data_IF_038691228252
#
_entry.id   IF_038691228252
#
_cell.length_a   1.000
_cell.length_b   1.000
_cell.length_c   1.000
_cell.angle_alpha   90.00
_cell.angle_beta   90.00
_cell.angle_gamma   90.00
#
_symmetry.space_group_name_H-M   'P 1'
#
loop_
_entity.id
_entity.type
_entity.pdbx_description
1 polymer ?
#
# COMPACT_ATOMS: atom_id res chain seq x y z
N UNK A 1 14.91 -34.63 -8.51
CA UNK A 1 15.07 -34.42 -7.02
C UNK A 1 13.99 -33.01 -6.80
N UNK A 2 12.72 -33.11 -6.63
CA UNK A 2 11.78 -32.09 -6.07
C UNK A 2 12.40 -31.28 -5.04
N UNK A 3 13.25 -30.25 -4.84
CA UNK A 3 12.76 -29.10 -3.75
C UNK A 3 11.41 -28.49 -3.16
N UNK A 4 11.09 -29.24 -2.39
CA UNK A 4 10.21 -28.56 -1.71
C UNK A 4 9.81 -27.29 -1.06
N UNK A 5 10.05 -26.38 -1.13
CA UNK A 5 10.36 -25.04 -0.28
C UNK A 5 9.18 -25.03 0.67
N UNK A 6 9.78 -25.20 1.85
CA UNK A 6 8.93 -25.46 2.94
C UNK A 6 8.23 -24.43 3.16
N UNK A 7 6.91 -23.95 3.14
CA UNK A 7 5.58 -22.78 2.79
C UNK A 7 5.51 -23.13 4.71
N UNK A 8 6.03 -21.81 5.24
CA UNK A 8 5.67 -21.30 6.35
C UNK A 8 3.66 -21.48 6.50
N UNK A 9 3.12 -22.45 7.73
CA UNK A 9 2.37 -22.59 8.02
C UNK A 9 1.51 -21.06 8.12
N UNK A 10 -0.03 -21.09 8.04
CA UNK A 10 -0.90 -20.12 8.89
C UNK A 10 -0.64 -20.12 10.77
N UNK A 11 -0.75 -21.48 10.99
CA UNK A 11 -0.50 -21.59 12.17
C UNK A 11 0.91 -20.84 12.94
N UNK A 12 1.89 -21.28 11.68
CA UNK A 12 3.65 -21.31 12.52
C UNK A 12 3.70 -19.19 12.21
N UNK A 13 2.80 -19.03 11.36
CA UNK A 13 3.06 -17.40 11.07
C UNK A 13 2.25 -16.40 12.33
N UNK A 14 1.55 -17.10 13.03
CA UNK A 14 0.75 -16.64 13.58
C UNK A 14 1.05 -16.91 14.77
N UNK A 15 1.90 -17.41 15.06
CA UNK A 15 3.35 -17.78 16.26
C UNK A 15 4.24 -16.81 16.05
N UNK A 16 4.80 -16.25 14.60
CA UNK A 16 5.96 -15.83 14.70
C UNK A 16 5.61 -14.23 14.62
N UNK A 17 4.32 -13.56 13.91
CA UNK A 17 4.71 -12.37 14.70
C UNK A 17 3.88 -11.76 16.28
N UNK A 18 3.25 -12.55 16.94
CA UNK A 18 2.67 -12.85 18.04
C UNK A 18 3.97 -12.87 18.96
N UNK A 19 5.10 -14.07 18.55
CA UNK A 19 6.22 -13.77 19.47
C UNK A 19 7.34 -12.69 19.12
N UNK A 20 7.35 -12.11 17.60
CA UNK A 20 7.75 -11.36 17.17
C UNK A 20 7.68 -9.93 18.33
N UNK A 21 6.49 -9.41 18.49
CA UNK A 21 5.91 -8.54 19.41
C UNK A 21 5.65 -8.79 20.71
N UNK A 22 6.69 -10.06 21.51
CA UNK A 22 6.45 -10.39 22.35
C UNK A 22 5.56 -10.70 23.22
N UNK A 23 4.25 -11.04 22.69
CA UNK A 23 2.51 -11.05 23.43
C UNK A 23 2.55 -12.84 23.50
N UNK A 24 2.13 -12.92 24.78
CA UNK A 24 1.63 -14.29 25.18
C UNK A 24 0.35 -14.13 24.54
N UNK A 25 -0.22 -15.66 24.25
CA UNK A 25 -1.06 -16.38 23.67
C UNK A 25 -2.56 -16.13 24.04
N UNK A 26 -2.32 -15.31 25.61
CA UNK A 26 -3.56 -15.07 26.83
C UNK A 26 -3.81 -13.30 26.16
N UNK A 27 -2.46 -12.83 25.82
CA UNK A 27 -2.83 -11.42 25.50
C UNK A 27 -3.50 -11.43 24.11
N UNK A 28 -3.40 -12.36 23.21
CA UNK A 28 -4.37 -12.28 21.84
C UNK A 28 -5.18 -12.74 21.69
N UNK A 29 -5.70 -13.58 22.95
CA UNK A 29 -6.83 -14.54 22.54
C UNK A 29 -8.16 -13.83 23.39
N UNK A 30 -7.60 -13.11 24.59
CA UNK A 30 -9.16 -12.27 25.04
C UNK A 30 -9.77 -12.74 25.34
N UNK A 31 -11.00 -12.35 25.87
CA UNK A 31 -12.61 -13.55 25.90
C UNK A 31 -12.98 -14.33 24.41
N UNK A 32 -12.75 -13.94 23.27
CA UNK A 32 -13.16 -14.41 22.20
C UNK A 32 -12.93 -15.58 21.71
N UNK A 33 -11.65 -16.00 22.44
CA UNK A 33 -11.04 -17.00 21.68
C UNK A 33 -10.30 -18.09 22.67
N UNK A 34 -10.02 -19.64 23.45
CA UNK A 34 -9.58 -19.71 24.24
C UNK A 34 -8.20 -19.85 23.86
N UNK A 35 -7.28 -19.86 25.25
CA UNK A 35 -5.68 -19.88 25.03
C UNK A 35 -5.79 -21.03 24.23
N UNK A 36 -6.03 -22.43 24.91
CA UNK A 36 -5.96 -23.90 24.40
C UNK A 36 -6.20 -23.71 22.28
N UNK A 37 -7.16 -23.30 22.26
CA UNK A 37 -7.29 -23.06 20.75
C UNK A 37 -6.34 -22.44 19.75
N UNK A 38 -5.83 -20.68 20.15
CA UNK A 38 -4.99 -20.31 19.33
C UNK A 38 -3.55 -21.14 19.48
N UNK A 39 -3.31 -21.90 20.79
CA UNK A 39 -2.35 -22.88 20.85
C UNK A 39 -2.08 -23.80 19.87
N UNK A 40 -3.37 -24.82 19.47
CA UNK A 40 -3.66 -25.49 18.70
C UNK A 40 -3.43 -25.48 17.22
N UNK A 41 -4.15 -23.78 17.11
CA UNK A 41 -3.92 -23.29 15.78
C UNK A 41 -2.59 -23.05 15.32
N UNK A 42 -1.52 -22.52 15.79
CA UNK A 42 -0.14 -22.41 16.12
C UNK A 42 0.41 -23.67 16.04
N UNK A 43 -0.09 -24.83 16.55
CA UNK A 43 0.93 -25.87 15.69
C UNK A 43 0.57 -26.67 14.65
N UNK A 44 -0.90 -25.72 13.97
CA UNK A 44 -1.29 -26.19 13.09
C UNK A 44 -2.26 -27.83 12.79
N UNK A 45 -2.71 -27.49 13.96
CA UNK A 45 -3.68 -28.90 14.87
C UNK A 45 -5.30 -28.20 14.83
N UNK A 46 -5.27 -26.83 14.57
CA UNK A 46 -6.73 -26.30 14.28
C UNK A 46 -6.73 -25.29 13.11
N UNK A 47 -8.21 -25.35 12.47
CA UNK A 47 -8.71 -24.24 11.49
C UNK A 47 -9.26 -23.15 12.17
N UNK A 48 -8.82 -21.99 12.02
CA UNK A 48 -9.45 -20.57 12.60
C UNK A 48 -10.79 -20.70 11.50
N UNK A 49 -11.79 -20.31 12.05
CA UNK A 49 -12.71 -19.46 11.12
C UNK A 49 -12.57 -17.92 10.40
N UNK A 50 -12.75 -17.59 9.15
CA UNK A 50 -12.61 -16.41 8.93
C UNK A 50 -12.54 -15.22 9.93
N UNK A 51 -13.89 -15.14 10.66
CA UNK A 51 -14.35 -14.54 12.15
C UNK A 51 -12.98 -14.73 12.83
N UNK A 52 -12.90 -15.58 14.00
CA UNK A 52 -11.78 -15.83 14.56
C UNK A 52 -10.28 -15.50 14.41
N UNK A 53 -9.71 -15.61 12.92
CA UNK A 53 -8.90 -14.72 12.22
C UNK A 53 -8.79 -13.32 11.79
N UNK A 54 -9.83 -12.78 11.66
CA UNK A 54 -9.93 -11.21 11.70
C UNK A 54 -9.56 -10.89 13.48
N UNK A 55 -10.45 -11.16 13.97
CA UNK A 55 -10.04 -11.07 15.94
C UNK A 55 -8.44 -11.05 15.94
N UNK A 56 -7.82 -12.45 16.07
CA UNK A 56 -6.10 -12.56 15.76
C UNK A 56 -5.66 -12.07 15.02
N UNK A 57 -6.17 -11.55 13.84
CA UNK A 57 -4.95 -10.36 12.53
C UNK A 57 -5.28 -9.03 13.78
N UNK A 58 -6.02 -8.31 13.68
CA UNK A 58 -6.55 -7.13 14.84
C UNK A 58 -5.39 -7.05 16.13
N UNK A 59 -5.53 -7.72 16.99
CA UNK A 59 -4.59 -8.22 18.23
C UNK A 59 -3.48 -8.29 17.73
N UNK A 60 -3.06 -8.68 16.73
CA UNK A 60 -1.69 -8.87 16.44
C UNK A 60 -1.15 -7.92 15.46
N UNK A 61 -2.03 -6.66 15.55
CA UNK A 61 -1.95 -5.17 14.50
C UNK A 61 -1.58 -6.33 13.14
N UNK A 62 -2.35 -7.39 12.33
CA UNK A 62 -1.95 -7.38 11.60
C UNK A 62 -3.09 -7.61 10.23
N UNK A 63 -2.89 -8.01 9.09
CA UNK A 63 -4.25 -8.43 7.76
C UNK A 63 -4.44 -9.98 8.09
N UNK A 64 -5.58 -9.93 7.78
CA UNK A 64 -6.24 -11.82 7.64
C UNK A 64 -5.62 -12.21 6.40
N UNK A 65 -5.53 -11.86 5.20
CA UNK A 65 -4.48 -11.95 4.21
C UNK A 65 -3.40 -11.95 4.03
N UNK A 66 -2.65 -11.10 4.95
CA UNK A 66 -1.10 -11.79 5.44
C UNK A 66 -0.83 -13.21 6.21
N UNK A 67 -1.95 -13.68 7.34
CA UNK A 67 -2.10 -14.40 7.80
C UNK A 67 -2.29 -15.62 7.37
N UNK A 68 -3.17 -15.95 6.19
CA UNK A 68 -3.52 -16.38 5.08
C UNK A 68 -2.68 -17.21 4.24
N UNK A 69 -1.90 -16.38 3.87
CA UNK A 69 -1.16 -16.36 2.25
C UNK A 69 0.35 -16.80 2.46
N UNK A 70 1.18 -16.30 3.35
CA UNK A 70 2.32 -16.61 3.12
C UNK A 70 3.39 -15.36 3.51
N UNK A 71 2.73 -14.10 2.33
CA UNK A 71 3.35 -13.00 1.80
C UNK A 71 2.78 -11.78 2.94
N UNK A 72 3.06 -10.28 3.13
CA UNK A 72 2.73 -9.36 3.00
C UNK A 72 2.07 -8.74 1.59
N UNK A 73 1.36 -9.50 1.10
CA UNK A 73 0.96 -9.27 -0.66
C UNK A 73 0.37 -7.52 -0.80
N UNK A 74 -0.12 -7.48 0.40
CA UNK A 74 -0.17 -5.62 0.34
C UNK A 74 1.24 -4.61 0.23
N UNK A 75 1.90 -4.98 1.67
CA UNK A 75 3.54 -4.33 1.26
C UNK A 75 4.50 -4.71 -0.29
N UNK A 76 4.07 -5.51 -0.72
CA UNK A 76 5.11 -5.97 -1.67
C UNK A 76 4.41 -5.32 -2.88
N UNK A 77 2.89 -5.17 -2.98
CA UNK A 77 2.50 -4.94 -4.48
C UNK A 77 2.07 -3.12 -4.02
N UNK A 78 2.50 -2.37 -2.87
CA UNK A 78 2.66 -1.07 -2.53
C UNK A 78 3.68 -0.43 -2.99
N UNK A 79 4.55 -1.36 -2.35
CA UNK A 79 6.36 -1.06 -2.83
C UNK A 79 6.45 -1.41 -4.35
N UNK A 80 5.85 -2.07 -5.29
CA UNK A 80 5.76 -1.84 -6.39
C UNK A 80 4.79 -1.05 -7.14
N UNK A 81 3.63 -0.82 -6.89
CA UNK A 81 3.12 0.57 -7.02
C UNK A 81 4.00 1.76 -6.45
N UNK A 82 4.55 2.14 -5.40
CA UNK A 82 5.53 2.99 -5.58
C UNK A 82 6.70 3.22 -6.08
N UNK A 83 7.62 2.26 -6.30
CA UNK A 83 8.35 2.17 -7.38
C UNK A 83 8.21 2.63 -8.98
N UNK A 84 7.26 2.31 -9.50
CA UNK A 84 6.44 2.54 -10.92
C UNK A 84 6.01 3.90 -10.74
N UNK A 85 5.60 4.71 -9.24
CA UNK A 85 5.07 5.99 -9.30
C UNK A 85 6.66 6.79 -9.50
N UNK A 86 7.41 6.54 -8.78
CA UNK A 86 8.85 7.17 -8.50
C UNK A 86 9.43 6.89 -10.01
N UNK A 87 9.66 5.75 -10.73
CA UNK A 87 10.27 5.99 -12.17
C UNK A 87 9.24 6.56 -13.26
N UNK A 88 7.57 6.69 -13.18
CA UNK A 88 6.95 7.94 -13.86
C UNK A 88 7.44 9.16 -13.58
N UNK A 89 8.13 9.59 -12.54
CA UNK A 89 8.17 11.01 -12.27
C UNK A 89 10.01 11.26 -12.41
N UNK A 90 10.51 10.26 -12.84
CA UNK A 90 11.77 10.31 -13.27
C UNK A 90 11.74 10.09 -15.18
N UNK A 91 10.45 10.03 -15.68
CA UNK A 91 10.75 9.95 -17.01
C UNK A 91 10.95 8.67 -17.83
N UNK A 92 11.09 7.57 -16.37
CA UNK A 92 11.10 5.99 -17.11
C UNK A 92 9.91 5.15 -17.34
N UNK A 93 9.12 5.19 -18.06
CA UNK A 93 8.22 4.72 -18.19
C UNK A 93 8.24 3.52 -18.24
N UNK A 94 8.95 2.79 -19.42
CA UNK A 94 8.86 1.52 -19.67
C UNK A 94 9.78 0.57 -18.69
N UNK A 95 10.88 1.19 -17.37
CA UNK A 95 11.17 0.65 -16.19
C UNK A 95 9.95 0.42 -15.06
N UNK A 96 9.15 1.76 -15.01
CA UNK A 96 7.55 1.92 -14.36
C UNK A 96 6.63 0.42 -14.42
N UNK A 97 6.46 0.23 -16.07
CA UNK A 97 6.06 -0.53 -16.42
C UNK A 97 5.94 -2.14 -16.12
N UNK A 98 7.43 -2.26 -15.66
CA UNK A 98 7.90 -3.38 -15.39
C UNK A 98 7.82 -3.36 -13.71
N UNK A 99 8.31 -2.42 -12.90
CA UNK A 99 8.06 -2.43 -11.70
C UNK A 99 6.27 -2.76 -11.02
N UNK A 100 5.64 -1.97 -11.95
CA UNK A 100 3.91 -2.23 -11.42
C UNK A 100 3.18 -3.80 -11.71
N UNK A 101 3.84 -4.35 -12.31
CA UNK A 101 3.36 -5.80 -12.30
C UNK A 101 3.06 -6.82 -10.92
N UNK A 102 3.41 -6.53 -10.60
CA UNK A 102 3.05 -7.20 -8.77
C UNK A 102 1.63 -6.41 -8.53
N UNK A 103 1.57 -5.37 -8.62
CA UNK A 103 0.59 -4.05 -8.19
C UNK A 103 -1.07 -4.39 -8.90
N UNK A 104 -0.76 -4.33 -10.24
CA UNK A 104 -1.31 -4.51 -11.06
C UNK A 104 -2.58 -5.53 -11.42
N UNK A 105 -2.10 -6.34 -11.04
CA UNK A 105 -2.78 -7.86 -10.75
C UNK A 105 -4.07 -8.02 -9.53
N UNK A 106 -3.68 -7.29 -8.87
CA UNK A 106 -4.38 -6.90 -7.37
C UNK A 106 -6.07 -6.22 -7.77
N UNK A 107 -7.32 -6.65 -6.86
CA UNK A 107 -8.26 -5.73 -7.18
C UNK A 107 -8.55 -5.33 -5.31
N UNK A 108 -7.62 -5.21 -4.49
CA UNK A 108 -7.78 -4.58 -3.43
C UNK A 108 -7.44 -3.07 -3.92
N UNK A 109 -9.09 -2.57 -3.12
CA UNK A 109 -9.45 -0.94 -3.40
C UNK A 109 -8.02 -0.23 -1.96
N UNK A 110 -8.02 0.75 -2.50
CA UNK A 110 -7.59 1.41 -3.73
C UNK A 110 -6.56 1.03 -4.37
N UNK A 111 -5.15 -0.09 -3.98
CA UNK A 111 -4.09 0.10 -4.54
C UNK A 111 -4.23 -0.26 -6.12
N UNK A 112 -5.24 -1.42 -6.40
CA UNK A 112 -5.18 -2.11 -8.02
C UNK A 112 -5.38 -1.23 -8.68
N UNK A 113 -6.43 -0.03 -8.49
CA UNK A 113 -6.78 0.91 -9.20
C UNK A 113 -5.48 2.20 -9.45
N UNK A 114 -4.85 2.11 -8.63
CA UNK A 114 -3.84 3.08 -8.22
C UNK A 114 -2.96 3.09 -9.22
N UNK A 115 -2.59 1.28 -9.05
CA UNK A 115 -1.33 0.38 -9.95
C UNK A 115 -1.74 1.02 -11.49
N UNK A 116 -3.10 0.51 -11.76
CA UNK A 116 -3.54 1.04 -13.59
C UNK A 116 -3.84 2.04 -13.85
N UNK A 117 -3.77 3.36 -12.73
CA UNK A 117 -3.40 4.18 -13.55
C UNK A 117 -2.47 4.52 -13.94
N UNK A 118 -1.58 4.43 -12.60
CA UNK A 118 -0.30 4.34 -13.27
C UNK A 118 0.44 3.63 -14.45
N UNK A 119 -0.27 1.92 -14.64
CA UNK A 119 0.13 1.80 -15.60
C UNK A 119 -0.34 2.23 -17.07
N UNK A 120 -1.32 2.92 -16.61
CA UNK A 120 -2.16 3.84 -18.25
C UNK A 120 -1.02 4.89 -18.49
N UNK A 121 -0.75 5.87 -16.95
CA UNK A 121 0.00 6.97 -17.08
C UNK A 121 1.71 6.33 -17.92
N UNK A 122 2.09 4.80 -17.57
CA UNK A 122 3.16 4.35 -18.28
C UNK A 122 3.11 4.45 -19.90
N UNK A 123 1.93 3.96 -20.35
CA UNK A 123 1.75 3.33 -21.44
C UNK A 123 1.05 4.60 -22.89
N UNK A 124 0.54 5.34 -21.98
CA UNK A 124 0.63 6.83 -22.46
C UNK A 124 1.59 7.00 -23.19
N UNK A 125 2.98 7.83 -21.55
CA UNK A 125 3.90 8.39 -22.16
C UNK A 125 4.97 7.39 -22.82
N UNK A 126 4.57 6.01 -23.26
CA UNK A 126 4.89 5.43 -24.60
C UNK A 126 4.80 5.42 -25.95
N UNK A 127 3.70 6.14 -26.01
CA UNK A 127 2.64 6.25 -27.36
C UNK A 127 2.04 5.73 -27.76
N UNK A 128 1.65 4.45 -26.46
CA UNK A 128 0.50 3.57 -26.50
C UNK A 128 -0.92 4.21 -25.80
N UNK A 129 -1.34 4.87 -26.66
CA UNK A 129 -2.67 6.11 -26.40
C UNK A 129 -3.67 4.90 -25.90
N UNK A 130 -3.66 4.61 -27.22
CA UNK A 130 -5.28 3.45 -27.03
C UNK A 130 -5.00 2.71 -25.91
N UNK A 131 -4.22 2.38 -25.76
CA UNK A 131 -3.85 0.95 -24.66
C UNK A 131 -4.14 2.05 -22.73
N UNK A 132 -3.43 2.69 -22.56
CA UNK A 132 -3.47 3.84 -21.71
C UNK A 132 -5.03 4.03 -21.60
N UNK A 133 -6.01 4.40 -22.56
CA UNK A 133 -6.79 4.51 -22.58
C UNK A 133 -8.14 3.76 -22.37
N UNK A 134 -7.92 2.69 -22.93
CA UNK A 134 -8.47 1.16 -22.77
C UNK A 134 -8.13 0.56 -20.90
N UNK A 135 -6.99 1.00 -20.51
CA UNK A 135 -7.66 0.85 -19.04
C UNK A 135 -7.72 1.97 -18.01
N UNK A 136 -7.72 2.97 -18.40
CA UNK A 136 -8.50 4.17 -17.89
C UNK A 136 -9.60 3.78 -17.96
N UNK A 137 -10.61 3.07 -18.71
CA UNK A 137 -11.72 3.50 -19.06
C UNK A 137 -12.76 2.20 -18.58
N UNK A 138 -11.86 0.99 -18.21
CA UNK A 138 -12.40 -0.04 -17.05
C UNK A 138 -12.01 0.72 -15.70
N UNK A 139 -11.26 1.54 -15.28
CA UNK A 139 -11.22 2.06 -13.85
C UNK A 139 -12.19 2.90 -13.49
N UNK A 140 -12.84 3.74 -14.52
CA UNK A 140 -13.72 4.58 -14.22
C UNK A 140 -15.09 4.20 -13.50
N UNK A 141 -15.35 3.20 -13.53
CA UNK A 141 -16.75 2.52 -13.24
C UNK A 141 -16.16 2.10 -11.40
N UNK A 142 -15.36 1.65 -11.20
CA UNK A 142 -14.35 1.15 -9.88
C UNK A 142 -14.72 2.45 -9.10
N UNK A 143 -13.52 3.64 -9.77
CA UNK A 143 -13.60 4.84 -8.68
C UNK A 143 -14.74 5.72 -8.96
N UNK A 144 -15.85 5.61 -9.81
CA UNK A 144 -17.31 5.83 -9.73
C UNK A 144 -17.90 5.29 -7.89
N UNK A 145 -17.81 4.13 -8.40
CA UNK A 145 -18.80 3.34 -7.60
C UNK A 145 -17.94 3.93 -6.08
N UNK A 146 -16.81 4.11 -5.71
CA UNK A 146 -16.10 4.33 -4.53
C UNK A 146 -16.76 6.14 -4.54
N UNK A 147 -16.86 6.90 -5.42
CA UNK A 147 -17.29 8.09 -5.12
C UNK A 147 -15.89 8.59 -4.84
N UNK A 148 -14.99 8.49 -5.35
CA UNK A 148 -13.25 9.00 -5.23
C UNK A 148 -12.89 10.34 -6.17
N UNK A 149 -13.33 11.24 -5.50
CA UNK A 149 -13.10 12.64 -6.15
C UNK A 149 -11.62 12.35 -6.47
N UNK A 150 -10.52 12.65 -6.00
CA UNK A 150 -9.30 12.22 -5.94
C UNK A 150 -8.46 11.75 -7.24
N UNK A 151 -8.92 9.87 -7.42
CA UNK A 151 -8.55 9.17 -8.27
C UNK A 151 -9.86 9.41 -9.99
N UNK A 152 -10.78 10.51 -9.55
CA UNK A 152 -11.16 11.10 -10.80
C UNK A 152 -10.51 12.22 -11.37
N UNK A 153 -9.96 12.94 -10.43
CA UNK A 153 -9.36 13.94 -10.87
C UNK A 153 -7.89 13.58 -11.41
N UNK A 154 -7.36 12.26 -10.82
CA UNK A 154 -6.02 11.90 -11.38
C UNK A 154 -5.97 11.38 -12.69
N UNK A 155 -6.91 10.54 -13.23
CA UNK A 155 -7.33 10.14 -14.19
C UNK A 155 -7.46 10.74 -14.98
N UNK A 156 -8.44 11.98 -15.11
CA UNK A 156 -8.59 12.77 -16.11
C UNK A 156 -7.34 13.93 -16.13
N UNK A 157 -6.14 13.66 -15.42
CA UNK A 157 -4.88 14.24 -15.72
C UNK A 157 -4.18 13.49 -17.25
N UNK A 158 -4.19 12.38 -16.29
CA UNK A 158 -3.73 10.92 -17.43
C UNK A 158 -4.25 10.87 -18.78
N UNK A 159 -5.90 10.59 -18.79
CA UNK A 159 -6.34 10.95 -20.04
C UNK A 159 -5.60 11.86 -21.48
N UNK A 160 -5.31 13.13 -20.42
CA UNK A 160 -4.98 14.55 -21.25
C UNK A 160 -3.33 14.18 -21.27
N UNK A 161 -2.82 13.07 -20.83
CA UNK A 161 -1.53 12.68 -21.61
C UNK A 161 -0.51 13.91 -19.79
N UNK A 162 -1.31 14.58 -18.90
CA UNK A 162 -0.46 15.13 -18.22
C UNK A 162 -0.48 14.65 -16.71
N UNK A 163 0.80 14.71 -15.76
CA UNK A 163 0.92 14.10 -14.74
C UNK A 163 0.51 14.93 -13.47
N UNK A 164 0.09 14.62 -12.65
CA UNK A 164 -0.16 14.83 -11.15
C UNK A 164 1.47 15.45 -10.63
N UNK A 165 1.22 16.87 -10.59
CA UNK A 165 2.05 17.44 -9.85
C UNK A 165 1.31 18.23 -9.09
N UNK A 166 2.23 18.42 -7.52
CA UNK A 166 1.79 19.67 -6.79
C UNK A 166 2.31 20.83 -7.11
N UNK A 167 1.40 21.90 -7.79
CA UNK A 167 1.75 22.96 -7.49
C UNK A 167 1.66 23.78 -6.49
N UNK A 168 2.48 24.83 -6.71
CA UNK A 168 3.18 25.72 -5.25
C UNK A 168 3.86 24.64 -4.46
N UNK A 169 4.10 25.30 -2.46
CA UNK A 169 4.68 24.72 -2.02
C UNK A 169 4.10 23.12 -1.61
N UNK A 170 5.49 22.46 -1.86
CA UNK A 170 4.54 20.79 -2.03
C UNK A 170 4.63 20.73 0.04
N UNK A 171 5.79 21.34 1.29
CA UNK A 171 5.73 21.38 2.19
C UNK A 171 4.10 22.00 2.61
N UNK A 172 3.71 22.85 2.49
CA UNK A 172 2.44 23.47 2.77
C UNK A 172 1.37 22.22 1.85
N UNK A 173 1.05 21.97 1.23
CA UNK A 173 0.46 21.11 0.73
C UNK A 173 0.58 19.57 1.57
N UNK A 174 1.39 18.86 1.70
CA UNK A 174 1.13 18.08 3.03
C UNK A 174 0.62 18.31 4.26
N UNK A 175 1.19 19.32 4.74
CA UNK A 175 0.79 19.80 5.93
C UNK A 175 -0.77 19.98 6.11
N UNK A 176 -1.56 20.78 4.92
CA UNK A 176 -2.83 20.79 4.78
C UNK A 176 -3.52 19.76 4.76
N UNK A 177 -2.97 18.53 4.07
CA UNK A 177 -3.40 16.95 4.03
C UNK A 177 -3.43 16.38 5.26
N UNK A 178 -2.29 16.58 6.11
CA UNK A 178 -2.45 16.47 7.37
C UNK A 178 -3.37 16.33 8.17
N UNK A 179 -3.63 18.16 8.28
CA UNK A 179 -4.76 18.30 8.78
C UNK A 179 -6.02 17.90 8.64
N UNK A 180 -6.41 18.14 7.56
CA UNK A 180 -7.18 17.21 6.93
C UNK A 180 -7.64 15.86 7.26
N UNK A 181 -6.76 15.14 7.07
CA UNK A 181 -6.67 13.66 7.72
C UNK A 181 -7.20 13.42 9.29
N UNK A 182 -6.32 14.25 10.02
CA UNK A 182 -6.14 14.15 11.43
C UNK A 182 -7.94 15.00 11.64
N UNK A 183 -8.48 15.97 11.23
CA UNK A 183 -10.10 15.95 11.34
C UNK A 183 -11.23 15.14 10.91
N UNK A 184 -10.59 14.20 9.96
CA UNK A 184 -11.27 12.53 9.46
C UNK A 184 -10.73 11.33 10.45
N UNK A 185 -10.36 11.92 11.47
CA UNK A 185 -9.88 10.41 12.13
C UNK A 185 -8.66 9.27 11.37
N UNK A 186 -7.88 9.68 10.46
CA UNK A 186 -7.29 8.91 9.70
C UNK A 186 -5.55 9.38 9.95
N UNK A 187 -5.79 9.04 11.45
CA UNK A 187 -3.87 8.56 11.92
C UNK A 187 -2.51 8.12 10.57
N UNK A 188 -3.33 7.25 9.99
CA UNK A 188 -2.31 6.14 8.97
C UNK A 188 -1.85 7.55 7.75
N UNK A 189 -2.92 8.33 7.21
CA UNK A 189 -2.44 9.08 6.38
C UNK A 189 -2.49 10.68 6.51
N UNK A 190 -2.58 11.09 7.84
CA UNK A 190 -2.09 11.89 9.38
C UNK A 190 -0.38 12.03 9.08
N UNK A 191 0.10 10.61 9.76
CA UNK A 191 1.71 10.71 9.51
C UNK A 191 2.37 10.13 8.39
N UNK A 192 2.02 10.01 7.09
CA UNK A 192 1.97 9.76 6.21
C UNK A 192 2.70 11.10 5.76
N UNK A 193 1.62 12.07 5.55
CA UNK A 193 1.80 13.70 5.44
C UNK A 193 3.02 14.44 6.50
N UNK A 194 2.88 14.02 7.09
CA UNK A 194 3.98 14.90 8.34
C UNK A 194 5.57 14.23 7.63
N UNK A 195 5.68 12.92 7.35
CA UNK A 195 7.02 11.90 7.35
C UNK A 195 7.10 12.93 5.99
N UNK A 196 6.38 13.23 4.81
CA UNK A 196 6.35 13.92 3.57
C UNK A 196 6.89 15.29 4.13
N UNK A 197 6.20 16.22 4.54
CA UNK A 197 6.76 17.21 5.05
C UNK A 197 7.70 17.68 5.12
N UNK A 198 8.35 16.41 6.64
CA UNK A 198 9.61 16.84 6.93
C UNK A 198 10.55 16.39 6.05
N UNK A 199 10.51 15.26 5.09
CA UNK A 199 11.80 15.23 4.10
C UNK A 199 11.43 16.13 3.13
N UNK A 200 10.88 16.73 2.46
CA UNK A 200 10.95 17.93 1.84
C UNK A 200 11.51 18.80 2.34
N UNK A 201 11.26 19.36 3.76
CA UNK A 201 12.00 20.41 4.48
C UNK A 201 13.40 19.93 4.83
N UNK A 202 14.18 18.81 5.41
CA UNK A 202 14.85 18.06 5.18
C UNK A 202 16.02 18.21 4.09
N UNK A 203 15.31 18.08 2.92
CA UNK A 203 16.43 17.83 1.31
C UNK A 203 16.44 19.87 0.89
N UNK A 204 14.94 20.53 1.34
CA UNK A 204 15.28 21.70 1.00
C UNK A 204 15.98 22.57 2.01
N UNK A 205 16.62 22.07 3.10
CA UNK A 205 17.70 22.97 4.22
C UNK A 205 19.13 22.83 3.89
N UNK A 206 19.71 22.38 3.01
CA UNK A 206 20.92 21.42 3.00
C UNK A 206 21.67 23.11 1.77
N UNK A 207 20.72 23.77 1.29
CA UNK A 207 21.44 24.62 0.46
C UNK A 207 21.86 25.84 1.08
N UNK A 208 22.24 26.11 2.28
CA UNK A 208 23.95 26.94 2.77
C UNK A 208 24.67 26.46 3.12
N UNK A 209 25.32 25.94 2.64
CA UNK A 209 27.11 25.84 2.65
C UNK A 209 27.76 27.10 2.75
N UNK A 210 28.74 27.30 3.79
CA UNK A 210 29.18 28.59 4.03
C UNK A 210 29.46 29.70 2.90
N UNK A 211 29.28 30.84 2.93
CA UNK A 211 30.30 31.48 1.88
C UNK A 211 31.59 31.95 2.29
N UNK A 212 31.93 31.52 1.83
CA UNK A 212 33.57 31.69 1.73
C UNK A 212 34.36 33.33 1.40
N UNK A 213 34.32 33.68 2.21
CA UNK A 213 34.67 35.61 2.22
C UNK A 213 35.97 35.38 1.44
#
# INVERSE_FOLDING_TARGET
>A
MSGVEDKETLGQRIRRVRTQQGLSLAKVVGSDVSRAFLNQVEMGKARPSIRVLRIIAERLGTEVEYLLEGRTAGIERELALEKGRVLLARGEPKRALLALRPAIATYDWPLGTDARLAQAEALIALGRRDEGLAVLAKERNEIELHNDHHRRDRMQLIERGEHFRFSGDAVDKHLRMADRAQRLGNNHDELEHYRAARVLLEAGAEATGPKET
#
